data_IF_255302641522
#
_entry.id   IF_255302641522
#
_cell.length_a   1.000
_cell.length_b   1.000
_cell.length_c   1.000
_cell.angle_alpha   90.00
_cell.angle_beta   90.00
_cell.angle_gamma   90.00
#
_symmetry.space_group_name_H-M   'P 1'
#
loop_
_entity.id
_entity.type
_entity.pdbx_description
1 polymer ?
#
# COMPACT_ATOMS: atom_id res chain seq x y z
N UNK A 1 -25.06 -1.00 -8.32
CA UNK A 1 -25.12 -0.94 -9.88
C UNK A 1 -24.27 -2.33 -10.53
N UNK A 2 -25.00 -2.72 -11.66
CA UNK A 2 -24.44 -4.31 -11.94
C UNK A 2 -23.86 -4.07 -13.59
N UNK A 3 -22.41 -4.29 -14.00
CA UNK A 3 -21.94 -4.50 -15.21
C UNK A 3 -22.15 -5.50 -15.70
N UNK A 4 -22.63 -5.78 -16.65
CA UNK A 4 -22.58 -7.29 -17.65
C UNK A 4 -21.81 -7.02 -18.78
N UNK A 5 -20.86 -7.78 -19.05
CA UNK A 5 -19.68 -7.49 -20.27
C UNK A 5 -20.47 -9.13 -21.10
N UNK A 6 -20.94 -9.29 -21.92
CA UNK A 6 -20.72 -10.03 -22.95
C UNK A 6 -19.61 -9.99 -24.19
N UNK A 7 -19.14 -10.71 -24.85
CA UNK A 7 -18.45 -10.81 -26.00
C UNK A 7 -18.65 -12.26 -26.97
N UNK A 8 -19.24 -11.94 -27.75
CA UNK A 8 -19.60 -12.59 -28.72
C UNK A 8 -18.38 -12.94 -30.05
N UNK A 9 -18.41 -14.08 -30.01
CA UNK A 9 -17.25 -15.18 -30.86
C UNK A 9 -16.28 -14.29 -31.07
N UNK A 10 -15.07 -14.32 -30.13
CA UNK A 10 -13.89 -13.77 -30.18
C UNK A 10 -12.73 -15.06 -31.50
N UNK A 11 -12.73 -14.68 -33.22
CA UNK A 11 -12.23 -15.70 -33.89
C UNK A 11 -10.80 -15.39 -34.29
N UNK A 12 -9.63 -15.88 -32.69
CA UNK A 12 -8.62 -16.85 -32.64
C UNK A 12 -8.20 -17.43 -31.76
N UNK A 13 -8.68 -18.78 -31.57
CA UNK A 13 -8.13 -19.94 -31.30
C UNK A 13 -7.85 -20.22 -29.67
N UNK A 14 -7.63 -18.43 -29.07
CA UNK A 14 -7.57 -18.88 -27.89
C UNK A 14 -7.19 -17.79 -26.89
N UNK A 15 -8.11 -17.15 -25.95
CA UNK A 15 -8.63 -15.62 -25.74
C UNK A 15 -9.27 -15.67 -24.58
N UNK A 16 -8.69 -16.30 -23.31
CA UNK A 16 -9.51 -16.29 -22.08
C UNK A 16 -10.41 -14.98 -21.96
N UNK A 17 -11.49 -15.28 -21.23
CA UNK A 17 -12.14 -13.71 -21.33
C UNK A 17 -11.58 -12.43 -20.66
N UNK A 18 -10.38 -12.67 -19.85
CA UNK A 18 -9.56 -11.81 -19.13
C UNK A 18 -8.53 -11.26 -20.14
N UNK A 19 -8.37 -11.70 -21.14
CA UNK A 19 -7.36 -11.13 -21.85
C UNK A 19 -7.71 -10.10 -23.01
N UNK A 20 -9.21 -10.08 -23.42
CA UNK A 20 -9.69 -9.18 -24.09
C UNK A 20 -10.58 -8.03 -22.94
N UNK A 21 -11.34 -8.63 -22.12
CA UNK A 21 -12.00 -8.07 -20.85
C UNK A 21 -10.80 -7.14 -20.14
N UNK A 22 -9.66 -7.24 -19.60
CA UNK A 22 -8.50 -6.21 -18.75
C UNK A 22 -8.61 -5.28 -19.58
N UNK A 23 -8.05 -4.91 -20.88
CA UNK A 23 -7.53 -3.62 -21.23
C UNK A 23 -9.23 -2.83 -21.57
N UNK A 24 -10.20 -3.48 -21.73
CA UNK A 24 -11.56 -3.05 -21.93
C UNK A 24 -12.60 -2.22 -20.62
N UNK A 25 -12.10 -3.20 -19.65
CA UNK A 25 -12.62 -2.72 -17.64
C UNK A 25 -11.70 -1.69 -17.41
N UNK A 26 -10.51 -1.46 -18.04
CA UNK A 26 -9.49 -0.80 -17.17
C UNK A 26 -9.87 0.65 -17.81
N UNK A 27 -10.27 0.46 -19.26
CA UNK A 27 -10.63 2.01 -19.85
C UNK A 27 -12.00 2.73 -19.22
N UNK A 28 -13.02 1.56 -19.00
CA UNK A 28 -14.16 2.02 -18.46
C UNK A 28 -14.15 2.25 -16.85
N UNK A 29 -13.05 1.92 -16.31
CA UNK A 29 -12.80 1.76 -14.78
C UNK A 29 -11.99 3.53 -14.65
N UNK A 30 -11.21 3.46 -15.73
CA UNK A 30 -10.32 4.88 -15.43
C UNK A 30 -11.24 6.21 -15.53
N UNK A 31 -12.21 6.08 -17.25
CA UNK A 31 -13.17 6.98 -17.42
C UNK A 31 -14.78 7.06 -16.01
N UNK A 32 -14.68 6.06 -15.36
CA UNK A 32 -15.56 5.93 -13.89
C UNK A 32 -15.25 6.62 -13.48
N UNK A 33 -14.12 6.66 -12.94
CA UNK A 33 -13.26 6.94 -11.82
C UNK A 33 -12.02 8.55 -11.74
N UNK A 34 -12.42 8.91 -13.11
CA UNK A 34 -12.07 10.04 -13.89
C UNK A 34 -13.03 11.10 -13.89
N UNK A 35 -13.81 10.57 -13.77
CA UNK A 35 -15.46 11.22 -13.89
C UNK A 35 -16.22 10.97 -12.62
N UNK A 36 -15.98 11.99 -11.46
CA UNK A 36 -16.76 12.03 -10.61
C UNK A 36 -16.36 11.13 -9.05
N UNK A 37 -15.52 10.81 -9.09
CA UNK A 37 -14.24 10.45 -7.69
C UNK A 37 -13.66 11.54 -7.02
N UNK A 38 -14.55 12.18 -6.68
CA UNK A 38 -13.88 13.01 -5.27
C UNK A 38 -12.88 12.00 -4.88
N UNK A 39 -11.71 11.77 -4.73
CA UNK A 39 -11.03 11.04 -3.92
C UNK A 39 -11.36 11.08 -2.93
N UNK A 40 -12.22 9.81 -2.49
CA UNK A 40 -12.08 9.52 -1.18
C UNK A 40 -10.81 9.77 -0.27
N UNK A 41 -10.74 10.81 0.35
CA UNK A 41 -9.92 11.28 0.99
C UNK A 41 -10.29 9.95 2.54
N UNK A 42 -9.15 9.24 2.49
CA UNK A 42 -10.28 8.08 3.38
C UNK A 42 -9.55 8.10 4.70
N UNK A 43 -10.69 9.32 5.27
CA UNK A 43 -10.99 9.61 6.70
C UNK A 43 -10.68 8.20 7.59
N UNK A 44 -9.81 8.38 8.31
CA UNK A 44 -9.47 7.48 8.85
C UNK A 44 -10.52 5.99 9.47
N UNK A 45 -10.69 4.55 9.08
CA UNK A 45 -11.40 3.89 9.39
C UNK A 45 -10.98 2.51 9.77
N UNK A 46 -9.54 2.33 10.32
CA UNK A 46 -8.86 1.49 10.53
C UNK A 46 -8.24 2.26 11.73
N UNK A 47 -8.21 2.06 13.43
CA UNK A 47 -7.14 2.38 13.73
C UNK A 47 -5.95 1.53 14.13
N UNK A 48 -5.25 1.46 12.97
CA UNK A 48 -4.17 0.88 12.94
C UNK A 48 -3.22 1.35 13.93
N UNK A 49 -2.63 0.54 15.02
CA UNK A 49 -1.62 1.01 15.74
C UNK A 49 -0.60 0.91 14.71
N UNK A 50 0.94 1.97 15.41
CA UNK A 50 1.51 1.91 14.85
C UNK A 50 2.51 0.29 15.37
N UNK A 51 2.55 -0.31 14.36
CA UNK A 51 3.80 -1.53 14.84
C UNK A 51 5.12 -1.28 15.08
N UNK A 52 5.61 -2.32 16.27
CA UNK A 52 6.76 -2.17 16.99
C UNK A 52 7.62 -2.89 15.72
N UNK A 53 8.60 -1.81 15.29
CA UNK A 53 9.32 -2.20 13.94
C UNK A 53 10.97 -2.21 14.51
N UNK A 54 11.46 -2.47 16.26
CA UNK A 54 12.52 -2.92 16.88
C UNK A 54 13.49 -3.87 15.76
N UNK A 55 14.52 -3.69 15.71
CA UNK A 55 15.17 -4.68 14.78
C UNK A 55 15.18 -4.88 13.65
N UNK A 56 14.10 -4.53 12.77
CA UNK A 56 13.76 -5.01 11.65
C UNK A 56 14.68 -3.76 10.68
N UNK A 57 14.94 -4.58 9.46
CA UNK A 57 15.63 -3.70 8.24
C UNK A 57 15.47 -3.06 7.52
N UNK A 58 15.48 -2.21 6.71
CA UNK A 58 15.04 -1.18 6.08
C UNK A 58 14.12 -1.59 4.91
N UNK A 59 14.29 -2.76 4.35
CA UNK A 59 13.48 -3.31 3.51
C UNK A 59 12.33 -4.19 4.01
N UNK A 60 12.34 -4.72 5.63
CA UNK A 60 11.23 -5.37 6.27
C UNK A 60 9.97 -4.10 6.83
N UNK A 61 10.96 -2.41 6.80
CA UNK A 61 9.88 -1.35 7.01
C UNK A 61 9.32 -0.92 5.67
N UNK A 62 9.95 -1.37 4.55
CA UNK A 62 9.32 -0.72 3.11
C UNK A 62 8.41 -1.58 3.16
N UNK A 63 8.28 -2.97 3.25
CA UNK A 63 6.87 -3.86 3.05
C UNK A 63 6.18 -3.77 4.40
N UNK A 64 6.33 -3.37 5.56
CA UNK A 64 5.43 -3.17 6.49
C UNK A 64 4.59 -1.67 5.80
N UNK A 65 5.23 -1.00 5.51
CA UNK A 65 4.84 0.16 5.11
C UNK A 65 3.71 0.58 3.70
N UNK A 66 4.54 -0.57 3.28
CA UNK A 66 3.13 -0.86 1.93
C UNK A 66 1.81 -1.70 2.53
N UNK A 67 1.79 -2.29 3.14
CA UNK A 67 1.07 -3.56 3.65
C UNK A 67 -0.15 -2.02 4.38
N UNK A 68 0.65 -1.09 5.49
CA UNK A 68 0.06 0.01 5.88
C UNK A 68 -0.63 0.86 4.87
N UNK A 69 -0.34 1.21 3.56
CA UNK A 69 -0.46 2.33 2.80
C UNK A 69 0.21 3.48 2.96
N UNK A 70 1.32 3.60 4.00
CA UNK A 70 2.13 4.49 3.84
C UNK A 70 2.93 4.81 2.75
N UNK A 71 2.76 6.05 2.20
CA UNK A 71 3.76 6.54 1.41
C UNK A 71 5.07 7.20 1.87
N UNK A 72 5.21 7.77 3.24
CA UNK A 72 5.78 8.95 3.73
C UNK A 72 6.78 8.37 4.59
N UNK A 73 8.08 7.79 4.26
CA UNK A 73 8.75 7.18 5.71
C UNK A 73 10.15 8.12 5.32
N UNK A 74 10.29 8.38 6.70
CA UNK A 74 11.43 9.29 6.96
C UNK A 74 12.74 8.35 7.53
N UNK A 75 13.96 8.38 6.89
CA UNK A 75 14.84 7.06 7.65
C UNK A 75 15.58 8.05 7.80
N UNK A 76 16.38 8.02 8.95
CA UNK A 76 17.72 8.49 9.98
C UNK A 76 18.80 7.39 9.76
N UNK A 77 20.01 7.85 9.24
CA UNK A 77 21.30 6.42 9.76
C UNK A 77 21.00 5.06 8.53
N UNK A 78 21.43 3.97 9.15
CA UNK A 78 21.86 2.78 8.71
C UNK A 78 22.13 2.07 9.67
N UNK A 79 21.48 0.43 9.48
CA UNK A 79 21.51 -0.54 9.91
C UNK A 79 19.72 -0.92 10.51
N UNK A 80 19.70 -1.52 11.34
CA UNK A 80 18.36 -1.74 12.16
C UNK A 80 17.57 -0.83 12.74
N UNK A 81 16.31 -0.39 12.79
CA UNK A 81 15.47 -0.16 13.39
C UNK A 81 15.61 0.30 14.70
N UNK A 82 16.46 1.01 15.86
CA UNK A 82 16.65 1.47 17.18
C UNK A 82 15.74 2.51 17.87
N UNK A 83 14.72 3.15 17.09
CA UNK A 83 13.61 3.64 17.36
C UNK A 83 12.48 4.51 16.33
N UNK A 84 11.59 4.52 16.40
CA UNK A 84 9.90 4.98 15.87
C UNK A 84 9.47 5.98 16.14
N UNK A 85 8.92 6.48 14.95
CA UNK A 85 7.73 7.78 15.45
C UNK A 85 6.63 7.53 14.29
N UNK A 86 5.46 7.47 14.64
CA UNK A 86 4.93 7.21 16.52
C UNK A 86 5.54 5.95 17.14
N UNK A 87 5.39 6.08 18.40
CA UNK A 87 5.85 4.76 19.12
C UNK A 87 4.92 3.54 18.97
N UNK A 88 5.09 2.63 19.49
CA UNK A 88 4.71 1.40 18.86
C UNK A 88 3.37 1.25 19.54
N UNK A 89 2.28 1.10 18.98
CA UNK A 89 1.32 1.23 19.88
C UNK A 89 0.42 2.30 19.57
N UNK A 90 1.08 3.53 19.36
CA UNK A 90 0.49 4.52 19.18
C UNK A 90 -0.30 4.84 17.80
N UNK A 91 -1.58 5.50 17.63
CA UNK A 91 -2.13 6.09 16.31
C UNK A 91 -1.20 5.94 15.25
N UNK A 92 -1.38 5.10 14.11
CA UNK A 92 -0.88 5.09 12.80
C UNK A 92 -0.74 6.26 12.10
N UNK A 93 -0.14 7.53 11.68
CA UNK A 93 -0.12 8.21 11.25
C UNK A 93 0.04 8.65 9.81
N UNK A 94 -0.19 9.60 8.80
CA UNK A 94 -0.02 9.74 7.44
C UNK A 94 1.73 10.00 7.10
N UNK A 95 2.59 9.53 8.11
CA UNK A 95 3.80 9.54 7.95
C UNK A 95 4.57 8.55 9.12
N UNK A 96 5.51 7.85 8.66
CA UNK A 96 6.52 7.29 9.94
C UNK A 96 7.94 8.04 9.70
N UNK A 97 8.28 7.45 10.75
CA UNK A 97 10.17 8.39 10.91
C UNK A 97 10.80 6.69 11.72
N UNK A 98 11.83 6.58 10.84
CA UNK A 98 12.45 5.62 11.45
C UNK A 98 14.20 6.07 11.78
N UNK A 99 14.98 5.42 12.59
CA UNK A 99 15.89 5.55 13.14
C UNK A 99 16.78 4.36 13.20
N UNK A 100 18.10 4.24 12.10
CA UNK A 100 18.29 3.04 11.77
C UNK A 100 20.09 3.00 12.58
N UNK A 101 20.23 2.10 13.51
CA UNK A 101 21.10 2.06 13.79
C UNK A 101 22.28 0.69 13.80
N UNK A 102 23.50 0.65 14.51
CA UNK A 102 23.39 -0.80 14.87
C UNK A 102 22.87 -1.05 16.34
N UNK A 103 22.44 -2.20 16.86
CA UNK A 103 21.83 -2.70 17.77
C UNK A 103 23.35 -3.12 18.79
N UNK A 104 23.25 -1.67 19.91
CA UNK A 104 24.34 -2.32 20.88
C UNK A 104 23.72 -2.59 22.23
N UNK A 105 24.10 -3.95 21.71
CA UNK A 105 23.78 -4.50 22.75
C UNK A 105 25.03 -4.61 24.01
N UNK A 106 25.50 -3.34 24.66
CA UNK A 106 26.12 -3.33 25.59
C UNK A 106 25.88 -2.80 26.86
N UNK A 107 25.67 -4.24 27.51
CA UNK A 107 25.05 -4.64 28.86
C UNK A 107 25.88 -5.55 29.72
#
# INVERSE_FOLDING_TARGET
YTLYIMIDTPKAGAYYGGFVAAPMFASVVRNLYGIGVEKEVYEGVYSWKMPDLGGYSLLDVKEVAEIYGIDKIVVHGSGEVINQYPDAGQPLLDRMEIWLGALSNDL
#
